data_IF_324296046007
#
_entry.id   IF_324296046007
#
_cell.length_a   1.000
_cell.length_b   1.000
_cell.length_c   1.000
_cell.angle_alpha   90.00
_cell.angle_beta   90.00
_cell.angle_gamma   90.00
#
_symmetry.space_group_name_H-M   'P 1'
#
loop_
_entity.id
_entity.type
_entity.pdbx_description
1 polymer ?
#
# COMPACT_ATOMS: atom_id res chain seq x y z
N UNK A 1 -3.82 -11.93 26.59
CA UNK A 1 -4.72 -13.46 25.98
C UNK A 1 -4.53 -13.62 25.07
N UNK A 2 -4.58 -14.44 24.94
CA UNK A 2 -4.19 -15.23 23.30
C UNK A 2 -5.29 -15.77 23.28
N UNK A 3 -5.28 -14.95 21.27
CA UNK A 3 -6.74 -15.09 20.52
C UNK A 3 -6.66 -16.78 20.14
N UNK A 4 -7.17 -17.46 21.07
CA UNK A 4 -7.14 -18.82 20.40
C UNK A 4 -9.17 -19.17 19.36
N UNK A 5 -8.16 -18.73 17.88
CA UNK A 5 -9.22 -19.09 17.18
C UNK A 5 -9.92 -20.87 17.34
N UNK A 6 -10.69 -21.15 18.09
CA UNK A 6 -11.70 -22.00 18.00
C UNK A 6 -11.94 -23.05 16.95
N UNK A 7 -10.88 -23.77 17.03
CA UNK A 7 -10.36 -24.48 15.07
C UNK A 7 -11.52 -26.46 15.48
N UNK A 8 -12.18 -26.00 16.02
CA UNK A 8 -12.75 -27.63 16.85
C UNK A 8 -13.79 -28.04 15.60
N UNK A 9 -14.29 -27.50 14.83
CA UNK A 9 -15.15 -27.52 13.88
C UNK A 9 -14.59 -27.73 12.61
N UNK A 10 -13.47 -27.62 11.86
CA UNK A 10 -13.16 -27.05 10.61
C UNK A 10 -12.30 -28.55 10.05
N UNK A 11 -11.93 -29.18 9.21
CA UNK A 11 -11.76 -30.20 8.81
C UNK A 11 -10.17 -29.79 8.78
N UNK A 12 -9.60 -30.91 8.48
CA UNK A 12 -8.06 -30.13 8.10
C UNK A 12 -7.74 -30.28 6.89
N UNK A 13 -8.37 -29.98 6.01
CA UNK A 13 -8.82 -29.48 4.57
C UNK A 13 -8.96 -27.75 5.06
N UNK A 14 -10.08 -27.41 5.49
CA UNK A 14 -10.54 -26.12 5.81
C UNK A 14 -9.26 -25.29 6.43
N UNK A 15 -8.35 -25.94 7.52
CA UNK A 15 -8.16 -25.19 8.34
C UNK A 15 -6.50 -24.70 7.08
N UNK A 16 -5.92 -25.58 6.40
CA UNK A 16 -5.12 -25.79 5.18
C UNK A 16 -5.71 -23.99 4.69
N UNK A 17 -7.00 -24.21 3.89
CA UNK A 17 -7.55 -23.16 3.07
C UNK A 17 -7.24 -21.65 4.12
N UNK A 18 -7.69 -21.49 5.40
CA UNK A 18 -7.42 -20.44 5.92
C UNK A 18 -6.34 -20.06 6.20
N UNK A 19 -5.18 -21.14 6.38
CA UNK A 19 -3.97 -20.57 6.49
C UNK A 19 -3.39 -20.38 5.29
N UNK A 20 -3.66 -20.73 4.32
CA UNK A 20 -3.32 -19.84 2.62
C UNK A 20 -4.05 -18.77 2.13
N UNK A 21 -5.27 -18.28 3.00
CA UNK A 21 -5.58 -16.98 2.61
C UNK A 21 -5.21 -16.30 3.72
N UNK A 22 -5.04 -16.93 4.69
CA UNK A 22 -4.02 -15.90 5.89
C UNK A 22 -2.87 -15.39 5.19
N UNK A 23 -2.00 -16.68 4.70
CA UNK A 23 -0.87 -16.09 4.45
C UNK A 23 -0.40 -14.99 3.13
N UNK A 24 -1.13 -16.03 2.39
CA UNK A 24 -1.98 -14.42 0.94
C UNK A 24 -2.31 -12.93 1.33
N UNK A 25 -3.35 -13.08 2.38
CA UNK A 25 -3.34 -11.47 2.57
C UNK A 25 -2.63 -10.72 3.79
N UNK A 26 -1.57 -11.70 4.43
CA UNK A 26 -0.42 -11.25 4.85
C UNK A 26 1.28 -11.12 3.90
N UNK A 27 1.41 -11.55 2.81
CA UNK A 27 1.69 -11.43 1.92
C UNK A 27 1.50 -9.84 0.95
N UNK A 28 0.17 -9.68 1.17
CA UNK A 28 -0.63 -8.39 0.30
C UNK A 28 -0.33 -7.31 1.20
N UNK A 29 -0.28 -7.76 2.87
CA UNK A 29 -0.09 -6.78 3.84
C UNK A 29 1.37 -6.62 4.06
N UNK A 30 2.27 -6.98 3.98
CA UNK A 30 3.84 -6.99 3.58
C UNK A 30 4.27 -6.24 2.26
N UNK A 31 3.49 -5.71 1.37
CA UNK A 31 3.55 -5.23 0.01
C UNK A 31 3.33 -3.99 0.71
N UNK A 32 2.64 -3.56 1.30
CA UNK A 32 2.91 -2.38 2.06
C UNK A 32 4.20 -1.51 2.74
N UNK A 33 4.95 -1.97 2.74
CA UNK A 33 6.49 -1.17 2.73
C UNK A 33 7.17 -1.16 1.09
N UNK A 34 6.06 -1.13 0.13
CA UNK A 34 6.62 -1.18 -1.29
C UNK A 34 6.75 0.53 -1.88
N UNK A 35 7.90 1.16 -1.10
CA UNK A 35 7.55 2.66 -1.60
C UNK A 35 7.77 2.91 -3.02
N UNK A 36 7.24 3.48 -3.68
CA UNK A 36 7.20 3.90 -5.20
C UNK A 36 8.07 5.17 -5.16
N UNK A 37 8.76 5.75 -5.91
CA UNK A 37 9.92 6.99 -6.33
C UNK A 37 8.78 7.52 -7.60
N UNK A 38 8.58 8.64 -7.59
CA UNK A 38 7.76 9.63 -8.32
C UNK A 38 8.69 11.01 -8.63
N UNK A 39 8.61 11.34 -9.59
CA UNK A 39 8.36 12.87 -10.14
C UNK A 39 6.97 13.27 -10.25
N UNK A 40 7.26 14.40 -9.87
CA UNK A 40 5.97 15.39 -9.05
C UNK A 40 6.23 16.47 -10.56
N UNK A 41 4.75 16.39 -11.23
CA UNK A 41 4.77 17.15 -12.90
C UNK A 41 4.06 18.15 -12.62
N UNK A 42 3.57 18.66 -11.26
CA UNK A 42 2.83 20.26 -10.79
C UNK A 42 2.73 20.50 -9.54
N UNK A 43 3.01 21.52 -9.04
CA UNK A 43 2.91 21.94 -7.78
C UNK A 43 1.47 21.39 -7.16
N UNK A 44 1.75 20.92 -5.74
CA UNK A 44 0.33 20.18 -5.24
C UNK A 44 0.21 20.51 -3.55
N UNK A 45 -0.63 21.23 -3.27
CA UNK A 45 -0.27 21.51 -2.02
C UNK A 45 -0.64 20.28 -0.91
N UNK A 46 -0.72 20.56 0.29
CA UNK A 46 -0.90 19.74 1.54
C UNK A 46 -2.89 18.56 1.19
N UNK A 47 -2.39 17.68 0.38
CA UNK A 47 -3.30 16.20 -0.35
C UNK A 47 -3.85 15.34 1.22
N UNK A 48 -5.10 14.98 1.30
CA UNK A 48 -5.11 13.73 2.11
C UNK A 48 -5.30 12.39 1.12
N UNK A 49 -4.22 11.33 1.64
CA UNK A 49 -3.87 10.27 0.62
C UNK A 49 -4.70 9.29 2.08
N UNK A 50 -4.81 7.95 1.84
CA UNK A 50 -5.22 6.61 2.43
C UNK A 50 -4.25 6.23 3.50
N UNK A 51 -3.03 6.42 3.35
CA UNK A 51 -2.08 7.04 4.35
C UNK A 51 -1.71 7.90 5.31
N UNK A 52 -2.59 8.97 4.98
CA UNK A 52 -2.19 10.18 5.48
C UNK A 52 -2.41 11.51 4.88
N UNK A 53 -1.75 12.59 5.42
CA UNK A 53 -1.28 13.86 4.48
C UNK A 53 -0.11 13.79 4.31
N UNK A 54 0.16 14.04 2.58
CA UNK A 54 1.23 14.32 1.43
C UNK A 54 1.46 15.72 1.27
N UNK A 55 2.45 15.90 0.94
CA UNK A 55 2.94 17.04 0.59
C UNK A 55 3.14 18.44 1.43
N UNK A 56 3.17 19.48 1.53
CA UNK A 56 2.89 20.08 0.08
C UNK A 56 4.29 19.63 -1.01
N UNK A 57 4.02 19.21 -2.49
CA UNK A 57 4.69 19.08 -3.28
C UNK A 57 5.40 20.47 -4.33
N UNK A 58 6.03 19.81 -5.15
CA UNK A 58 6.78 21.44 -6.02
C UNK A 58 7.17 20.39 -6.94
N UNK A 59 6.73 21.13 -7.91
CA UNK A 59 7.21 20.57 -9.38
C UNK A 59 8.82 20.39 -9.81
N UNK A 60 8.75 19.41 -10.58
CA UNK A 60 10.14 18.86 -10.96
C UNK A 60 10.78 17.59 -9.47
N UNK A 61 10.25 17.75 -8.15
CA UNK A 61 10.55 17.17 -7.03
C UNK A 61 10.44 15.63 -7.35
N UNK A 62 11.75 15.37 -6.95
CA UNK A 62 11.30 13.08 -6.60
C UNK A 62 11.18 13.11 -5.42
N UNK A 63 9.89 11.95 -4.70
CA UNK A 63 9.25 11.53 -3.32
C UNK A 63 9.38 10.57 -3.74
N UNK A 64 9.38 9.62 -3.01
CA UNK A 64 8.94 8.32 -2.05
C UNK A 64 7.77 7.81 -1.93
N UNK A 65 6.91 7.78 -2.13
CA UNK A 65 5.40 7.16 -1.77
C UNK A 65 5.11 6.12 -1.63
N UNK A 66 4.18 5.15 -0.38
CA UNK A 66 3.70 4.43 -0.75
C UNK A 66 2.71 3.92 -2.13
N UNK A 67 2.72 2.63 -2.28
CA UNK A 67 2.03 2.42 -3.62
C UNK A 67 1.00 3.01 -3.75
N UNK A 68 0.03 3.37 -2.91
CA UNK A 68 -1.59 3.88 -2.78
C UNK A 68 -1.89 5.35 -3.05
N UNK A 69 -1.08 5.97 -2.54
CA UNK A 69 -0.26 7.59 -2.60
C UNK A 69 0.48 7.59 -3.82
N UNK A 70 1.05 6.92 -4.45
CA UNK A 70 2.00 6.71 -5.84
C UNK A 70 0.46 6.71 -6.41
N UNK A 71 -0.04 5.58 -6.67
CA UNK A 71 -0.99 5.08 -7.74
C UNK A 71 -2.19 6.31 -7.83
N UNK A 72 -2.90 7.22 -6.47
CA UNK A 72 -3.24 7.93 -6.88
C UNK A 72 -2.68 9.92 -7.48
N UNK A 73 -1.59 9.96 -7.20
CA UNK A 73 -0.47 10.87 -8.19
C UNK A 73 -0.61 10.63 -9.60
N UNK A 74 -0.68 9.37 -10.01
CA UNK A 74 -0.03 8.91 -11.42
C UNK A 74 -1.96 8.58 -12.24
N UNK A 75 -3.20 7.85 -11.54
CA UNK A 75 -3.67 8.48 -11.74
C UNK A 75 -4.91 9.80 -11.99
N UNK A 76 -4.45 10.70 -11.36
CA UNK A 76 -4.51 12.15 -11.53
C UNK A 76 -3.70 13.08 -12.45
N UNK A 77 -2.18 12.42 -12.99
CA UNK A 77 -1.40 12.74 -13.68
C UNK A 77 -0.55 13.98 -13.39
N UNK A 78 -0.74 13.86 -11.96
CA UNK A 78 0.38 14.70 -11.10
C UNK A 78 1.65 14.26 -10.79
N UNK A 79 2.03 13.39 -11.11
CA UNK A 79 3.54 12.76 -11.00
C UNK A 79 3.57 11.50 -12.38
N UNK A 80 4.70 11.35 -12.16
CA UNK A 80 5.35 10.24 -13.23
C UNK A 80 6.59 9.35 -12.54
N UNK A 81 6.59 8.23 -12.54
CA UNK A 81 7.16 6.90 -12.26
C UNK A 81 8.96 7.60 -12.56
N UNK A 82 9.72 7.89 -11.34
CA UNK A 82 10.99 8.31 -11.74
C UNK A 82 11.74 7.17 -11.82
N UNK A 83 12.06 6.34 -13.23
CA UNK A 83 12.66 5.34 -13.67
C UNK A 83 14.56 6.02 -13.34
N UNK A 84 14.82 5.16 -12.58
CA UNK A 84 16.53 4.80 -12.48
C UNK A 84 17.21 5.15 -13.58
#
# INVERSE_FOLDING_TARGET
ETNSINSTGLSAEEKEFYRSIISLLSDYSKKGDSTVRLKILTDLPRIQSPSGLLGPFTTGQTVSLDVQSAQLLLERKAAERALL
#
